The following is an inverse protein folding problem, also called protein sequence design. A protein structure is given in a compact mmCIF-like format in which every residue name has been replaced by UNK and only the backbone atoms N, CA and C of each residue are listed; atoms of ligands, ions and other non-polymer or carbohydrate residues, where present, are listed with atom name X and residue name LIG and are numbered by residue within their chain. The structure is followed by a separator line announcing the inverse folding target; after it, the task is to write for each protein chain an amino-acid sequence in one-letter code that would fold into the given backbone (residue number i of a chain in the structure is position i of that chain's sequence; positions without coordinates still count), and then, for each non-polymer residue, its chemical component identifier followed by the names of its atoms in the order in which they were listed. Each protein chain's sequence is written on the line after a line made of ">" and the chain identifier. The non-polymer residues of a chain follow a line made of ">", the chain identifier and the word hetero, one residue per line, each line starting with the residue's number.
data_IF_314955611974
#
_entry.id   IF_314955611974
#
_cell.length_a   1.000
_cell.length_b   1.000
_cell.length_c   1.000
_cell.angle_alpha   90.00
_cell.angle_beta   90.00
_cell.angle_gamma   90.00
#
_symmetry.space_group_name_H-M   'P 1'
#
loop_
_entity.id
_entity.type
_entity.pdbx_description
1 polymer ?
#
# COMPACT_ATOMS: atom_id res chain seq x y z
N UNK A 1 -21.81 -19.34 26.45
CA UNK A 1 -20.84 -18.00 25.80
C UNK A 1 -19.76 -18.40 24.96
N UNK A 2 -20.25 -18.95 23.51
CA UNK A 2 -18.98 -19.65 22.42
C UNK A 2 -18.19 -17.80 22.23
N UNK A 3 -16.99 -17.54 23.19
CA UNK A 3 -15.97 -17.23 22.28
C UNK A 3 -15.38 -16.89 21.05
N UNK A 4 -16.40 -16.64 20.28
CA UNK A 4 -15.60 -16.67 18.67
C UNK A 4 -14.15 -16.65 18.79
N UNK A 5 -13.28 -17.45 18.37
CA UNK A 5 -12.03 -16.81 18.31
C UNK A 5 -11.88 -16.09 16.71
N UNK A 6 -12.21 -14.68 16.93
CA UNK A 6 -12.02 -13.94 15.78
C UNK A 6 -10.72 -13.82 15.56
N UNK A 7 -9.89 -14.41 13.91
CA UNK A 7 -8.95 -14.62 13.75
C UNK A 7 -8.98 -13.43 12.68
N UNK A 8 -8.62 -12.14 13.14
CA UNK A 8 -7.69 -11.05 12.49
C UNK A 8 -6.73 -10.92 11.76
N UNK A 9 -6.50 -9.92 11.16
CA UNK A 9 -5.06 -9.96 10.06
C UNK A 9 -3.73 -9.50 11.36
N UNK A 10 -4.80 -9.04 12.60
CA UNK A 10 -3.19 -8.56 13.48
C UNK A 10 -2.71 -9.96 13.82
N UNK A 11 -3.21 -11.41 13.89
CA UNK A 11 -2.36 -12.51 13.92
C UNK A 11 -1.06 -12.87 12.60
N UNK A 12 0.12 -12.66 13.79
CA UNK A 12 1.52 -12.68 12.94
C UNK A 12 1.16 -13.67 11.53
N UNK A 13 0.18 -14.72 12.15
CA UNK A 13 0.61 -15.93 10.95
C UNK A 13 -0.49 -15.85 9.78
N UNK A 14 -1.62 -14.47 9.71
CA UNK A 14 -2.75 -14.02 9.03
C UNK A 14 -2.10 -13.34 8.21
N UNK A 15 -1.19 -12.15 9.05
CA UNK A 15 -0.18 -11.00 8.23
C UNK A 15 0.50 -11.82 7.63
N UNK A 16 1.48 -12.86 7.96
CA UNK A 16 2.75 -13.25 7.05
C UNK A 16 1.66 -14.07 5.52
N UNK A 17 0.84 -14.64 5.99
CA UNK A 17 0.12 -15.43 4.63
C UNK A 17 -0.03 -14.15 4.03
N UNK A 18 -0.80 -12.79 4.70
CA UNK A 18 -1.52 -12.16 3.45
C UNK A 18 -0.05 -11.85 2.63
N UNK A 19 0.94 -10.99 3.06
CA UNK A 19 2.49 -10.62 3.26
C UNK A 19 3.32 -11.76 1.89
N UNK A 20 2.91 -12.63 2.24
CA UNK A 20 3.63 -13.67 1.20
C UNK A 20 3.15 -13.66 -0.12
N UNK A 21 1.78 -13.68 0.02
CA UNK A 21 0.69 -14.11 -1.23
C UNK A 21 0.47 -12.73 -1.85
N UNK A 22 0.93 -11.27 -1.89
CA UNK A 22 0.37 -10.63 -1.93
C UNK A 22 1.56 -9.25 -2.42
N UNK A 23 2.52 -9.69 -1.50
CA UNK A 23 3.64 -8.68 -1.95
C UNK A 23 4.10 -8.39 -3.33
N UNK A 24 3.84 -9.30 -3.85
CA UNK A 24 4.98 -9.65 -5.09
C UNK A 24 3.64 -8.97 -6.36
N UNK A 25 2.40 -9.18 -5.93
CA UNK A 25 1.38 -9.10 -7.04
C UNK A 25 0.75 -7.68 -6.74
N UNK A 26 1.33 -6.92 -5.94
CA UNK A 26 1.18 -5.34 -5.69
C UNK A 26 2.17 -4.74 -6.34
N UNK A 27 3.93 -5.60 -6.26
CA UNK A 27 4.86 -4.99 -6.36
C UNK A 27 4.69 -4.92 -7.45
N UNK A 28 4.33 -5.38 -8.95
CA UNK A 28 4.21 -5.89 -10.10
C UNK A 28 3.11 -4.93 -10.59
N UNK A 29 2.22 -5.33 -10.36
CA UNK A 29 0.85 -4.20 -10.34
C UNK A 29 1.51 -2.58 -10.11
N UNK A 30 1.88 -2.11 -9.45
CA UNK A 30 3.06 -0.86 -8.90
C UNK A 30 3.67 -0.41 -10.51
N UNK A 31 4.66 -1.72 -9.89
CA UNK A 31 6.01 -1.63 -11.39
C UNK A 31 5.22 -1.63 -12.62
N UNK A 32 4.24 -2.27 -13.27
CA UNK A 32 3.56 -2.10 -14.97
C UNK A 32 3.08 -0.91 -14.86
N UNK A 33 2.35 -0.11 -13.89
CA UNK A 33 1.64 0.95 -13.83
C UNK A 33 2.83 1.83 -13.92
N UNK A 34 3.58 2.19 -13.16
CA UNK A 34 4.01 3.23 -12.85
C UNK A 34 5.99 3.92 -13.10
N UNK A 35 6.25 2.33 -13.43
CA UNK A 35 8.07 2.15 -13.35
C UNK A 35 8.24 1.72 -12.19
N UNK A 36 10.12 1.84 -12.38
CA UNK A 36 10.68 2.08 -10.86
C UNK A 36 11.05 3.60 -10.75
N UNK A 37 10.36 4.17 -11.28
CA UNK A 37 11.08 5.74 -10.94
C UNK A 37 10.55 6.03 -9.15
N UNK A 38 9.83 5.16 -8.77
CA UNK A 38 8.83 5.88 -7.48
C UNK A 38 8.75 4.93 -6.49
N UNK A 39 10.08 4.05 -6.87
CA UNK A 39 10.13 2.53 -5.58
C UNK A 39 9.06 1.74 -5.08
N UNK A 40 8.31 0.85 -5.86
CA UNK A 40 7.61 0.31 -6.18
C UNK A 40 7.69 -0.82 -4.59
N UNK A 41 8.25 -0.62 -4.08
CA UNK A 41 8.72 -2.16 -3.16
C UNK A 41 8.89 -1.02 -1.80
N UNK A 42 9.09 0.64 -1.80
CA UNK A 42 8.33 0.85 -0.65
C UNK A 42 7.14 1.19 -0.33
N UNK A 43 6.42 1.70 -1.73
CA UNK A 43 4.63 1.49 -1.62
C UNK A 43 4.22 0.35 -1.35
N UNK A 44 4.79 -0.82 -1.68
CA UNK A 44 4.06 -2.16 -1.30
C UNK A 44 4.38 -2.21 0.57
N UNK A 45 5.65 -2.00 0.97
CA UNK A 45 5.74 -1.97 2.61
C UNK A 45 5.13 -1.30 2.86
N UNK A 46 5.06 0.31 2.70
CA UNK A 46 4.10 1.29 3.06
C UNK A 46 2.76 0.82 3.16
N UNK A 47 2.28 0.35 2.59
CA UNK A 47 1.12 -0.38 2.66
C UNK A 47 0.81 -1.37 3.51
N UNK A 48 1.61 -2.37 3.32
CA UNK A 48 1.51 -3.66 4.60
C UNK A 48 1.50 -3.20 5.93
N UNK A 49 2.52 -1.96 6.39
CA UNK A 49 2.42 -1.35 7.43
C UNK A 49 1.03 -0.75 7.63
N UNK A 50 -0.15 0.09 6.52
CA UNK A 50 -1.00 0.61 6.89
C UNK A 50 -2.24 -0.58 7.18
N UNK A 51 -2.06 -1.81 6.44
CA UNK A 51 -2.78 -2.73 6.66
C UNK A 51 -2.70 -3.32 7.97
N UNK A 52 -1.31 -3.32 8.45
CA UNK A 52 -1.07 -3.92 9.91
C UNK A 52 -1.95 -2.83 11.05
N UNK A 53 -1.74 -1.72 10.81
CA UNK A 53 -2.53 -0.52 11.99
C UNK A 53 -3.59 -0.70 11.83
N UNK A 54 -4.64 -0.96 10.80
CA UNK A 54 -5.84 -1.27 10.46
C UNK A 54 -6.55 -2.70 10.57
N UNK A 55 -5.29 -4.15 11.32
CA UNK A 55 -5.84 -5.04 10.99
C UNK A 55 -7.05 -5.29 11.42
N UNK A 56 -7.58 -4.74 12.88
CA UNK A 56 -9.11 -5.11 13.10
C UNK A 56 -10.12 -4.63 12.51
N UNK A 57 -9.78 -3.60 11.39
CA UNK A 57 -10.72 -2.65 10.48
C UNK A 57 -11.55 -3.36 9.36
N UNK A 58 -9.79 -3.94 9.34
CA UNK A 58 -10.14 -5.07 7.51
C UNK A 58 -10.14 -6.39 7.96
N UNK A 59 -11.50 -7.01 7.55
CA UNK A 59 -11.35 -8.28 7.37
C UNK A 59 -10.08 -9.27 6.39
N UNK A 60 -9.29 -9.95 6.78
CA UNK A 60 -8.86 -10.85 5.63
C UNK A 60 -9.29 -10.56 3.95
N UNK A 61 -10.48 -11.13 4.07
CA UNK A 61 -10.93 -11.13 2.43
C UNK A 61 -10.43 -9.82 2.09
N UNK A 62 -10.69 -8.92 2.51
CA UNK A 62 -10.39 -7.25 1.75
C UNK A 62 -9.12 -6.63 1.96
N UNK A 63 -8.44 -7.44 2.57
CA UNK A 63 -6.88 -7.20 2.69
C UNK A 63 -6.09 -6.69 1.22
N UNK A 64 -6.12 -7.96 0.32
CA UNK A 64 -6.47 -7.50 -1.29
C UNK A 64 -6.44 -6.30 -1.81
N UNK A 65 -7.95 -6.02 -1.79
CA UNK A 65 -8.45 -4.44 -2.53
C UNK A 65 -8.04 -3.68 -1.03
N UNK A 66 -7.58 -3.89 -0.57
CA UNK A 66 -6.88 -2.72 0.07
C UNK A 66 -5.48 -2.04 0.23
N UNK A 67 -5.22 -3.15 -0.39
CA UNK A 67 -3.50 -2.83 -0.36
C UNK A 67 -2.96 -2.61 -2.32
N UNK A 68 -3.83 -2.98 -2.97
CA UNK A 68 -3.74 -2.78 -4.12
C UNK A 68 -4.31 -0.83 -4.00
N UNK A 69 -5.49 -0.63 -3.63
CA UNK A 69 -5.84 1.03 -3.30
C UNK A 69 -5.08 1.73 -2.91
N UNK A 70 -4.50 0.99 -1.89
CA UNK A 70 -3.62 2.07 -0.64
C UNK A 70 -2.32 2.41 -1.51
N UNK A 71 -1.46 1.55 -1.95
CA UNK A 71 -0.68 1.69 -2.64
C UNK A 71 -0.40 2.62 -4.09
N UNK A 72 -1.68 2.57 -4.76
CA UNK A 72 -1.94 2.87 -5.78
C UNK A 72 -2.21 4.86 -5.50
N UNK A 73 -2.81 4.70 -4.38
CA UNK A 73 -3.13 6.36 -4.41
C UNK A 73 -2.03 6.77 -3.88
N UNK A 74 -0.89 6.03 -2.98
CA UNK A 74 0.30 6.79 -2.87
C UNK A 74 1.00 6.95 -3.64
N UNK A 75 1.35 6.32 -4.88
CA UNK A 75 1.74 6.60 -5.77
C UNK A 75 0.55 7.81 -6.93
N UNK A 76 -0.13 7.68 -7.04
CA UNK A 76 -0.55 8.66 -7.22
C UNK A 76 -0.46 10.19 -6.37
N UNK A 77 -0.59 10.23 -4.79
CA UNK A 77 0.05 11.21 -4.55
C UNK A 77 1.42 11.60 -4.65
N UNK A 78 2.61 11.03 -4.01
CA UNK A 78 3.74 11.39 -5.15
C UNK A 78 4.08 11.65 -6.24
N UNK A 79 3.31 11.05 -7.78
CA UNK A 79 3.22 12.21 -8.77
C UNK A 79 2.96 13.65 -8.88
N UNK A 80 1.44 13.76 -7.90
CA UNK A 80 1.16 14.87 -7.73
C UNK A 80 1.81 15.87 -7.13
N UNK A 81 2.39 15.31 -5.97
CA UNK A 81 3.49 16.43 -4.80
C UNK A 81 4.47 16.81 -5.74
N UNK A 82 5.15 15.51 -6.96
CA UNK A 82 6.49 16.18 -7.89
C UNK A 82 5.69 17.16 -8.55
N UNK A 83 4.97 17.42 -9.30
CA UNK A 83 3.91 18.36 -10.16
C UNK A 83 4.28 19.62 -9.28
N UNK A 84 3.60 19.48 -8.79
CA UNK A 84 3.79 20.92 -7.77
C UNK A 84 5.39 21.49 -7.89
N UNK A 85 5.95 20.47 -7.29
CA UNK A 85 7.29 20.66 -7.18
C UNK A 85 8.44 20.87 -8.34
N UNK A 86 7.40 20.79 -9.64
CA UNK A 86 8.44 20.94 -11.06
C UNK A 86 7.72 22.84 -11.38
N UNK A 87 6.16 22.86 -10.88
CA UNK A 87 5.74 23.98 -10.92
C UNK A 87 5.76 25.29 -10.32
N UNK A 88 6.58 25.02 -9.09
CA UNK A 88 7.60 25.87 -7.96
C UNK A 88 8.76 26.09 -8.80
N UNK A 89 9.64 24.99 -9.26
CA UNK A 89 10.97 25.20 -10.28
C UNK A 89 10.69 26.04 -11.27
N UNK A 90 9.66 26.09 -12.06
CA UNK A 90 9.25 26.64 -12.93
C UNK A 90 9.22 28.22 -12.66
N UNK A 91 8.25 28.73 -11.90
CA UNK A 91 7.77 29.57 -11.16
C UNK A 91 8.66 30.57 -10.50
N UNK A 92 10.19 30.00 -10.14
CA UNK A 92 11.18 30.34 -9.27
C UNK A 92 11.66 32.11 -10.00
N UNK A 93 11.40 33.19 -9.79
CA UNK A 93 12.25 34.19 -10.17
C UNK A 93 13.70 34.01 -10.13
N UNK A 94 14.33 34.39 -11.37
CA UNK A 94 15.69 33.99 -11.10
C UNK A 94 16.36 34.98 -10.06
#
# INVERSE_FOLDING_TARGET
>A
MTTSLKSDICEERIFSSIFKNLSNDVYNFLRFRYGDEYDPRDKVQEAFIKLWDNCKNITPDKAKSFLFTTANNMMLNELKHQKVVLKYKENKPK
#
